data_IF_200775454421
#
_entry.id   IF_200775454421
#
_cell.length_a   1.000
_cell.length_b   1.000
_cell.length_c   1.000
_cell.angle_alpha   90.00
_cell.angle_beta   90.00
_cell.angle_gamma   90.00
#
_symmetry.space_group_name_H-M   'P 1'
#
loop_
_entity.id
_entity.type
_entity.pdbx_description
1 polymer ?
#
# COMPACT_ATOMS: atom_id res chain seq x y z
N UNK A 1 -76.31 31.49 -0.93
CA UNK A 1 -75.83 32.34 -0.60
C UNK A 1 -74.54 33.54 -1.02
N UNK A 2 -74.64 34.35 -1.43
CA UNK A 2 -73.03 35.13 -2.37
C UNK A 2 -72.77 34.42 -3.29
N UNK A 3 -73.02 34.60 -4.76
CA UNK A 3 -72.36 35.62 -5.56
C UNK A 3 -70.41 35.15 -5.72
N UNK A 4 -69.68 35.59 -6.70
CA UNK A 4 -69.84 36.30 -7.90
C UNK A 4 -68.80 35.36 -8.68
N UNK A 5 -68.64 35.09 -10.01
CA UNK A 5 -68.83 35.72 -11.47
C UNK A 5 -67.15 36.45 -11.65
N UNK A 6 -66.93 35.73 -13.04
CA UNK A 6 -65.65 36.08 -13.78
C UNK A 6 -65.46 35.55 -14.66
N UNK A 7 -65.43 36.12 -16.61
CA UNK A 7 -65.70 35.85 -17.64
C UNK A 7 -63.97 35.71 -18.35
N UNK A 8 -64.06 34.75 -19.24
CA UNK A 8 -63.74 34.73 -20.47
C UNK A 8 -62.03 34.11 -20.72
N UNK A 9 -61.87 33.92 -21.73
CA UNK A 9 -62.40 33.78 -23.22
C UNK A 9 -61.05 32.33 -24.22
N UNK A 10 -61.54 31.55 -24.89
CA UNK A 10 -60.73 31.05 -25.90
C UNK A 10 -59.30 31.30 -26.30
N UNK A 11 -58.38 30.51 -27.28
CA UNK A 11 -58.55 29.68 -28.22
C UNK A 11 -58.42 27.88 -28.09
N UNK A 12 -59.30 27.15 -29.01
CA UNK A 12 -58.95 26.33 -29.76
C UNK A 12 -56.73 26.23 -30.90
N UNK A 13 -56.82 25.50 -31.36
CA UNK A 13 -57.45 24.24 -31.42
C UNK A 13 -56.47 22.78 -31.62
N UNK A 14 -56.95 21.81 -31.88
CA UNK A 14 -56.73 20.20 -31.89
C UNK A 14 -56.81 20.05 -33.16
N UNK A 15 -55.57 19.16 -33.93
CA UNK A 15 -55.51 17.84 -34.42
C UNK A 15 -54.25 17.38 -34.59
N UNK A 16 -53.83 16.03 -34.61
CA UNK A 16 -53.98 14.82 -34.62
C UNK A 16 -53.23 14.18 -36.10
N UNK A 17 -52.53 13.39 -35.81
CA UNK A 17 -51.84 11.89 -36.46
C UNK A 17 -51.19 12.50 -37.66
N UNK A 18 -50.04 11.82 -37.71
CA UNK A 18 -49.14 11.13 -38.42
C UNK A 18 -49.82 10.30 -40.23
N UNK A 19 -49.09 10.85 -41.17
CA UNK A 19 -48.54 10.06 -42.26
C UNK A 19 -47.31 10.06 -43.00
N UNK A 20 -46.56 9.55 -43.90
CA UNK A 20 -46.27 8.71 -44.10
C UNK A 20 -45.00 8.24 -44.48
N UNK A 21 -44.54 6.92 -45.17
CA UNK A 21 -42.98 6.80 -45.91
C UNK A 21 -42.77 6.85 -47.38
N UNK A 22 -41.74 6.39 -47.81
CA UNK A 22 -40.28 6.98 -47.44
C UNK A 22 -39.59 7.24 -48.89
N UNK A 23 -38.08 7.10 -48.69
CA UNK A 23 -37.00 7.23 -49.51
C UNK A 23 -36.84 7.70 -50.85
N UNK A 24 -35.84 8.72 -51.35
CA UNK A 24 -34.69 8.94 -52.08
C UNK A 24 -32.92 8.52 -52.30
N UNK A 25 -32.32 8.07 -53.09
CA UNK A 25 -31.23 7.78 -52.61
C UNK A 25 -29.75 8.87 -53.34
N UNK A 26 -29.63 9.74 -51.98
CA UNK A 26 -28.57 11.14 -52.78
C UNK A 26 -27.37 10.81 -52.10
N UNK A 27 -26.37 10.51 -53.25
CA UNK A 27 -25.00 10.11 -53.22
C UNK A 27 -24.35 11.39 -52.86
N UNK A 28 -23.09 11.46 -52.25
CA UNK A 28 -21.90 12.38 -52.40
C UNK A 28 -20.74 11.08 -52.69
N UNK A 29 -20.31 11.71 -54.12
CA UNK A 29 -18.96 10.88 -54.19
C UNK A 29 -17.68 11.70 -53.56
N UNK A 30 -17.03 11.12 -53.76
CA UNK A 30 -15.71 11.82 -53.66
C UNK A 30 -15.31 12.70 -52.46
N UNK A 31 -13.98 11.81 -51.61
CA UNK A 31 -13.06 12.46 -51.23
C UNK A 31 -12.21 11.52 -50.36
N UNK A 32 -10.80 12.33 -51.45
CA UNK A 32 -9.22 11.17 -51.36
C UNK A 32 -8.91 11.72 -49.77
N UNK A 33 -7.75 10.50 -49.61
CA UNK A 33 -6.97 10.52 -48.68
C UNK A 33 -7.34 10.13 -47.00
N UNK A 34 -7.32 9.02 -46.71
CA UNK A 34 -6.48 8.43 -45.64
C UNK A 34 -5.74 7.53 -45.42
N UNK A 35 -4.00 8.26 -46.34
CA UNK A 35 -2.77 7.54 -45.93
C UNK A 35 -2.65 7.16 -43.95
N UNK A 36 -1.05 6.70 -44.14
CA UNK A 36 -0.72 6.65 -42.75
C UNK A 36 -1.48 5.52 -41.91
N UNK A 37 -1.05 4.42 -41.70
CA UNK A 37 -0.14 3.85 -40.12
C UNK A 37 -0.71 2.36 -40.16
N UNK A 38 -0.65 1.46 -41.43
CA UNK A 38 0.24 0.26 -40.77
C UNK A 38 1.41 0.13 -39.93
N UNK A 39 1.11 -0.28 -39.02
CA UNK A 39 2.30 -0.95 -37.70
C UNK A 39 3.70 -0.54 -38.32
N UNK A 40 3.74 0.57 -38.22
CA UNK A 40 5.33 1.07 -37.19
C UNK A 40 4.90 0.46 -36.21
N UNK A 41 5.33 -0.79 -35.68
CA UNK A 41 5.88 -1.48 -34.52
C UNK A 41 7.13 -0.74 -34.35
N UNK A 42 6.89 0.43 -33.70
CA UNK A 42 7.98 1.65 -33.13
C UNK A 42 8.68 0.17 -31.96
N UNK A 43 10.48 0.84 -32.05
CA UNK A 43 11.20 -0.12 -31.74
C UNK A 43 10.93 0.98 -30.16
N UNK A 44 10.77 -0.68 -29.70
CA UNK A 44 10.27 -0.30 -28.07
C UNK A 44 11.41 0.53 -27.54
N UNK A 45 12.08 1.62 -27.32
CA UNK A 45 13.25 1.95 -26.83
C UNK A 45 12.94 1.46 -24.94
N UNK A 46 13.89 0.81 -24.48
CA UNK A 46 14.29 -0.07 -23.27
C UNK A 46 14.74 1.18 -22.38
N UNK A 47 13.60 2.35 -22.32
CA UNK A 47 13.48 3.57 -21.49
C UNK A 47 14.24 3.26 -19.86
N UNK A 48 15.21 3.82 -19.73
CA UNK A 48 16.12 3.29 -18.43
C UNK A 48 14.82 3.15 -17.14
N UNK A 49 13.93 3.81 -17.04
CA UNK A 49 12.80 3.25 -16.32
C UNK A 49 12.11 1.52 -16.04
N UNK A 50 12.54 1.02 -17.01
CA UNK A 50 12.07 -0.50 -17.27
C UNK A 50 13.17 -1.35 -16.74
N UNK A 51 14.55 -0.95 -17.14
CA UNK A 51 15.53 -1.56 -16.02
C UNK A 51 15.82 -1.69 -14.88
N UNK A 52 15.25 0.08 -14.52
CA UNK A 52 14.98 0.04 -12.81
C UNK A 52 13.67 -0.59 -12.46
N UNK A 53 12.54 -0.72 -12.73
CA UNK A 53 11.74 -1.54 -12.25
C UNK A 53 11.60 -3.25 -12.79
N UNK A 54 12.67 -3.68 -13.70
CA UNK A 54 13.45 -4.64 -13.37
C UNK A 54 14.01 -5.30 -12.34
N UNK A 55 15.18 -4.30 -11.91
CA UNK A 55 16.42 -4.53 -11.05
C UNK A 55 15.41 -3.95 -9.95
N UNK A 56 14.13 -3.75 -9.80
CA UNK A 56 13.74 -3.58 -8.11
C UNK A 56 12.78 -4.82 -8.26
N UNK A 57 12.30 -5.32 -8.92
CA UNK A 57 11.18 -6.53 -8.99
C UNK A 57 12.55 -8.10 -8.75
N UNK A 58 13.26 -8.13 -9.47
CA UNK A 58 14.54 -8.90 -9.30
C UNK A 58 15.31 -9.06 -7.86
N UNK A 59 15.30 -7.42 -7.00
CA UNK A 59 15.66 -7.06 -6.02
C UNK A 59 15.24 -7.42 -4.97
N UNK A 60 13.60 -7.47 -5.21
CA UNK A 60 12.29 -7.85 -4.10
C UNK A 60 12.51 -9.57 -4.23
N UNK A 61 12.66 -9.84 -5.37
CA UNK A 61 12.67 -11.25 -5.40
C UNK A 61 13.97 -12.28 -4.39
N UNK A 62 14.96 -11.76 -4.74
CA UNK A 62 16.50 -11.73 -4.02
C UNK A 62 16.35 -11.62 -2.89
N UNK A 63 15.55 -11.02 -2.55
CA UNK A 63 15.31 -10.46 -0.59
C UNK A 63 14.21 -11.60 -0.29
N UNK A 64 13.29 -12.05 -0.94
CA UNK A 64 11.79 -12.92 -0.87
C UNK A 64 12.82 -13.72 -0.35
N UNK A 65 13.42 -14.68 -1.11
CA UNK A 65 14.70 -15.61 -1.17
C UNK A 65 15.65 -15.98 -0.27
N UNK A 66 16.04 -14.71 0.08
CA UNK A 66 17.24 -14.88 1.34
C UNK A 66 16.87 -14.37 2.76
N UNK A 67 15.25 -13.76 2.87
CA UNK A 67 14.50 -13.84 3.48
C UNK A 67 13.69 -15.25 3.90
N UNK A 68 13.45 -16.41 3.27
CA UNK A 68 13.32 -17.55 3.44
C UNK A 68 14.52 -18.40 3.59
N UNK A 69 15.64 -18.15 2.92
CA UNK A 69 16.58 -18.72 3.40
C UNK A 69 17.52 -18.40 4.84
N UNK A 70 17.43 -17.10 5.20
CA UNK A 70 18.06 -17.14 6.63
C UNK A 70 17.29 -17.53 7.34
N UNK A 71 15.59 -17.54 7.30
CA UNK A 71 15.13 -17.75 8.24
C UNK A 71 15.05 -19.66 8.30
N UNK A 72 15.05 -20.16 7.60
CA UNK A 72 15.15 -21.54 7.78
C UNK A 72 16.38 -22.30 7.23
N UNK A 73 17.45 -21.73 6.79
CA UNK A 73 18.53 -22.63 7.04
C UNK A 73 19.94 -22.16 7.50
N UNK A 74 19.96 -20.83 8.57
CA UNK A 74 21.16 -19.83 8.10
C UNK A 74 21.13 -20.50 10.26
N UNK A 75 22.48 -20.82 11.01
CA UNK A 75 22.59 -20.84 12.32
C UNK A 75 22.56 -19.91 12.99
N UNK A 76 21.71 -19.68 14.32
CA UNK A 76 21.41 -18.11 15.34
C UNK A 76 22.39 -17.39 15.20
N UNK A 77 23.49 -17.36 14.94
CA UNK A 77 24.71 -16.33 15.36
C UNK A 77 25.08 -15.48 13.90
N UNK A 78 24.86 -15.95 12.98
CA UNK A 78 24.89 -15.07 11.76
C UNK A 78 24.01 -14.67 11.02
N UNK A 79 22.91 -15.06 11.83
CA UNK A 79 21.54 -14.99 11.32
C UNK A 79 20.76 -13.05 11.84
N UNK A 80 21.67 -12.73 12.89
CA UNK A 80 21.73 -11.57 13.43
C UNK A 80 22.13 -10.05 12.24
N UNK A 81 23.37 -9.94 11.82
CA UNK A 81 24.27 -9.68 10.82
C UNK A 81 23.29 -9.42 9.36
N UNK A 82 22.91 -10.76 9.17
CA UNK A 82 22.15 -10.98 8.25
C UNK A 82 20.57 -10.09 8.10
N UNK A 83 19.82 -9.81 9.24
CA UNK A 83 18.72 -9.68 9.13
C UNK A 83 19.03 -7.80 9.12
N UNK A 84 20.43 -7.30 9.99
CA UNK A 84 20.51 -6.08 9.54
C UNK A 84 20.60 -5.79 8.48
N UNK A 85 21.78 -6.68 7.67
CA UNK A 85 21.59 -6.40 5.94
C UNK A 85 20.58 -6.55 5.29
N UNK A 86 19.75 -7.43 5.54
CA UNK A 86 18.01 -7.44 4.81
C UNK A 86 17.12 -6.01 4.97
N UNK A 87 17.25 -5.48 6.23
CA UNK A 87 16.12 -4.33 6.50
C UNK A 87 17.01 -3.23 6.19
N UNK A 88 18.25 -2.99 5.77
CA UNK A 88 18.69 -1.88 5.48
C UNK A 88 18.08 -2.05 3.14
N UNK A 89 18.72 -3.29 2.63
CA UNK A 89 18.32 -3.38 1.09
C UNK A 89 16.36 -3.26 1.00
N UNK A 90 16.08 -3.75 1.53
CA UNK A 90 14.38 -3.79 1.62
C UNK A 90 13.67 -2.24 2.14
N UNK A 91 14.11 -1.60 2.83
CA UNK A 91 14.09 -0.21 3.30
C UNK A 91 14.64 0.71 1.95
N UNK A 92 15.38 0.27 1.39
CA UNK A 92 16.04 0.66 0.37
C UNK A 92 15.24 0.76 -1.02
N UNK A 93 14.66 -0.44 -0.78
CA UNK A 93 13.93 -1.13 -2.40
C UNK A 93 12.16 -0.31 -2.23
N UNK A 94 11.73 -0.12 -0.72
CA UNK A 94 10.80 0.32 -0.49
C UNK A 94 10.52 1.67 -0.58
N UNK A 95 11.34 2.15 -0.25
CA UNK A 95 12.00 3.78 -0.90
C UNK A 95 11.92 4.09 -2.24
N UNK A 96 12.41 3.14 -3.20
CA UNK A 96 13.24 3.46 -4.58
C UNK A 96 11.32 3.08 -5.04
N UNK A 97 10.46 2.30 -4.63
CA UNK A 97 9.21 2.07 -5.18
C UNK A 97 8.36 3.73 -4.72
N UNK A 98 8.57 3.83 -3.79
CA UNK A 98 8.29 5.39 -3.30
C UNK A 98 8.41 6.79 -4.46
N UNK A 99 9.66 6.51 -4.39
CA UNK A 99 10.08 7.42 -5.54
C UNK A 99 9.24 7.14 -6.87
N UNK A 100 9.24 5.83 -7.38
CA UNK A 100 8.36 5.91 -8.48
C UNK A 100 6.81 6.35 -8.32
N UNK A 101 6.55 5.72 -7.30
CA UNK A 101 4.77 6.59 -7.08
C UNK A 101 5.04 8.19 -6.85
N UNK A 102 5.71 8.33 -6.35
CA UNK A 102 5.79 10.26 -6.33
C UNK A 102 5.52 10.87 -7.26
N UNK A 103 6.91 9.98 -8.17
CA UNK A 103 7.03 10.92 -9.83
C UNK A 103 5.64 10.03 -10.86
N UNK A 104 4.50 9.73 -10.27
CA UNK A 104 3.47 9.17 -10.67
C UNK A 104 2.29 10.51 -10.86
N UNK A 105 2.19 10.46 -12.71
CA UNK A 105 1.12 11.95 -12.41
C UNK A 105 -0.39 11.63 -12.04
N UNK A 106 -0.52 10.69 -11.38
CA UNK A 106 -1.71 10.41 -10.04
C UNK A 106 -1.53 10.76 -9.42
N UNK A 107 -0.46 11.75 -8.71
CA UNK A 107 -0.13 11.63 -7.31
C UNK A 107 -0.53 13.11 -7.02
N UNK A 108 -1.48 13.33 -6.10
CA UNK A 108 -1.96 14.66 -5.23
C UNK A 108 -0.75 15.26 -4.87
N UNK A 109 -0.10 15.13 -4.43
CA UNK A 109 0.91 15.77 -4.01
C UNK A 109 0.80 15.72 -2.13
N UNK A 110 2.24 15.21 -1.56
CA UNK A 110 2.09 15.43 -0.08
C UNK A 110 1.19 15.86 0.63
N UNK A 111 1.23 17.24 0.69
CA UNK A 111 0.61 18.37 1.61
C UNK A 111 -1.20 17.75 0.96
N UNK A 112 -2.05 17.06 -0.25
CA UNK A 112 -3.16 16.55 0.03
C UNK A 112 -2.98 15.71 0.86
N UNK A 113 -2.29 14.43 0.65
CA UNK A 113 -2.14 12.70 0.97
C UNK A 113 -2.38 13.18 2.61
N UNK A 114 -1.47 13.81 3.20
CA UNK A 114 -1.70 14.28 4.54
C UNK A 114 -2.83 14.66 5.14
N UNK A 115 -3.32 15.73 4.20
CA UNK A 115 -4.45 16.43 4.76
C UNK A 115 -5.64 15.52 4.76
N UNK A 116 -5.90 14.48 3.19
CA UNK A 116 -7.23 14.08 3.34
C UNK A 116 -7.26 12.52 4.44
N UNK A 117 -5.56 12.03 4.55
CA UNK A 117 -5.44 11.20 5.57
C UNK A 117 -5.96 11.19 6.93
N UNK A 118 -5.74 12.19 7.72
CA UNK A 118 -6.09 12.89 8.56
C UNK A 118 -7.52 12.94 9.22
N UNK A 119 -8.22 13.12 7.97
CA UNK A 119 -9.33 12.75 8.11
C UNK A 119 -10.14 11.00 8.53
N UNK A 120 -9.50 10.11 7.72
CA UNK A 120 -9.43 8.93 7.59
C UNK A 120 -9.62 8.19 8.78
N UNK A 121 -10.79 7.58 9.64
CA UNK A 121 -10.55 6.80 10.54
C UNK A 121 -9.57 5.45 10.59
N UNK A 122 -9.59 4.73 9.45
CA UNK A 122 -8.80 3.90 9.19
C UNK A 122 -7.17 4.04 9.43
N UNK A 123 -7.16 5.64 8.94
CA UNK A 123 -5.20 5.64 9.29
C UNK A 123 -5.21 6.02 10.31
N UNK A 124 -6.05 6.83 11.47
CA UNK A 124 -6.11 6.69 12.72
C UNK A 124 -5.96 5.30 13.58
N UNK A 125 -6.37 4.41 12.90
CA UNK A 125 -6.39 3.00 13.48
C UNK A 125 -4.85 2.31 13.01
N UNK A 126 -4.87 2.43 11.98
CA UNK A 126 -3.51 2.27 11.16
C UNK A 126 -2.19 2.58 11.92
N UNK A 127 -2.31 4.25 12.50
CA UNK A 127 -1.55 5.02 13.43
C UNK A 127 -1.20 4.37 14.68
N UNK A 128 -2.34 3.91 15.00
CA UNK A 128 -2.58 3.44 16.81
C UNK A 128 -1.81 1.91 16.71
N UNK A 129 -2.06 1.23 15.73
CA UNK A 129 -1.60 -0.08 16.02
C UNK A 129 0.45 0.00 15.60
N UNK A 130 0.67 1.08 14.84
CA UNK A 130 2.12 1.30 14.82
C UNK A 130 3.09 1.63 16.33
N UNK A 131 2.15 2.36 16.58
CA UNK A 131 2.48 3.56 18.20
C UNK A 131 2.52 2.29 18.96
N UNK A 132 1.64 1.30 19.25
CA UNK A 132 1.82 0.31 20.23
C UNK A 132 2.53 -0.67 19.82
N UNK A 133 2.65 -1.06 18.57
CA UNK A 133 4.14 -1.91 18.19
C UNK A 133 5.69 -0.82 18.55
N UNK A 134 6.02 0.58 18.48
CA UNK A 134 6.72 1.45 18.60
C UNK A 134 6.63 1.10 20.07
N UNK A 135 5.68 1.50 21.19
CA UNK A 135 5.91 1.27 22.46
C UNK A 135 6.36 -0.26 22.60
N UNK A 136 5.88 -0.99 22.52
CA UNK A 136 6.50 -2.41 22.85
C UNK A 136 7.92 -2.40 22.87
N UNK A 137 8.30 -2.37 21.07
CA UNK A 137 9.61 -2.03 20.75
C UNK A 137 10.69 -1.19 22.06
N UNK A 138 10.40 -0.59 22.20
CA UNK A 138 10.50 0.97 23.17
C UNK A 138 11.13 0.02 24.78
N UNK A 139 9.83 -0.70 25.07
CA UNK A 139 9.75 -0.83 26.28
C UNK A 139 10.58 -2.50 26.13
N UNK A 140 10.87 -3.47 25.36
CA UNK A 140 11.51 -4.39 24.76
C UNK A 140 13.15 -4.06 24.90
N UNK A 141 13.50 -2.65 24.32
CA UNK A 141 15.05 -2.20 24.58
C UNK A 141 15.35 -2.15 25.78
N UNK A 142 14.57 -1.17 26.28
CA UNK A 142 14.85 -0.52 27.91
C UNK A 142 14.82 -2.09 28.80
N UNK A 143 14.26 -2.97 28.76
CA UNK A 143 14.31 -3.99 29.38
C UNK A 143 15.86 -5.14 29.14
N UNK A 144 16.04 -5.07 27.93
CA UNK A 144 17.15 -5.84 27.17
C UNK A 144 18.61 -4.69 28.03
N UNK A 145 18.34 -3.17 27.82
CA UNK A 145 19.50 -2.33 28.19
C UNK A 145 19.76 -2.31 30.16
N UNK A 146 18.42 -2.93 30.56
CA UNK A 146 18.42 -3.27 31.92
C UNK A 146 19.13 -3.94 32.52
N UNK A 147 18.94 -5.27 31.64
CA UNK A 147 20.18 -7.09 31.97
C UNK A 147 20.90 -6.87 31.44
N UNK A 148 21.89 -5.75 30.34
CA UNK A 148 22.92 -5.62 29.87
C UNK A 148 23.69 -4.73 30.60
N UNK A 149 23.39 -3.53 31.17
CA UNK A 149 24.20 -2.44 32.09
C UNK A 149 24.87 -3.28 33.27
N UNK A 150 24.61 -4.84 33.33
CA UNK A 150 25.85 -5.55 34.93
C UNK A 150 26.74 -6.70 34.07
N UNK A 151 27.24 -6.28 32.73
CA UNK A 151 28.15 -7.38 31.97
C UNK A 151 28.80 -6.76 31.87
N UNK A 152 30.21 -7.42 31.45
CA UNK A 152 31.61 -6.64 30.51
C UNK A 152 31.42 -6.54 29.15
N UNK A 153 32.33 -5.42 28.85
CA UNK A 153 32.64 -4.85 27.52
C UNK A 153 32.06 -5.69 26.24
N UNK A 154 32.87 -7.04 25.92
CA UNK A 154 32.92 -7.86 25.08
C UNK A 154 31.21 -8.31 24.57
N UNK A 155 30.41 -7.89 25.73
CA UNK A 155 28.77 -8.38 25.40
C UNK A 155 28.15 -6.94 24.69
N UNK A 156 28.65 -5.33 24.52
CA UNK A 156 28.53 -4.63 24.10
C UNK A 156 27.78 -4.50 22.62
N UNK A 157 28.67 -5.28 21.78
CA UNK A 157 28.64 -5.07 20.70
C UNK A 157 27.64 -5.90 20.12
N UNK A 158 27.00 -7.16 20.66
CA UNK A 158 26.09 -8.17 20.19
C UNK A 158 24.53 -7.08 20.86
N UNK A 159 24.59 -6.78 21.79
CA UNK A 159 23.34 -5.39 22.38
C UNK A 159 23.02 -4.05 21.14
N UNK A 160 24.67 -3.90 20.85
CA UNK A 160 24.43 -2.40 19.95
C UNK A 160 23.78 -3.08 18.56
N UNK A 161 24.17 -4.41 18.02
CA UNK A 161 23.55 -4.95 17.45
C UNK A 161 22.38 -5.30 16.86
N UNK A 162 21.78 -6.19 18.46
CA UNK A 162 20.35 -5.99 18.36
C UNK A 162 19.42 -4.76 18.48
N UNK A 163 20.22 -3.49 19.09
CA UNK A 163 19.48 -2.02 18.72
C UNK A 163 19.44 -1.55 17.70
N UNK A 164 20.53 -1.73 17.18
CA UNK A 164 20.49 -1.45 15.48
C UNK A 164 19.01 -2.01 14.81
N UNK A 165 18.95 -3.78 14.79
CA UNK A 165 18.31 -4.54 14.45
C UNK A 165 16.38 -3.86 14.63
N UNK A 166 16.14 -3.56 16.05
CA UNK A 166 15.16 -3.42 16.31
C UNK A 166 14.73 -1.88 15.57
N UNK A 167 15.62 -0.62 15.84
CA UNK A 167 15.42 0.46 15.19
C UNK A 167 15.22 0.42 13.69
N UNK A 168 15.81 -0.58 12.70
CA UNK A 168 15.63 -0.91 11.25
C UNK A 168 14.18 -1.75 11.30
N UNK A 169 14.03 -2.32 12.37
CA UNK A 169 12.52 -3.16 11.93
C UNK A 169 11.34 -2.25 11.98
N UNK A 170 11.34 -1.47 13.09
CA UNK A 170 10.86 -0.08 13.47
C UNK A 170 10.36 1.26 11.83
N UNK A 171 11.92 1.37 11.67
CA UNK A 171 11.72 1.90 10.46
C UNK A 171 11.26 1.77 9.14
N UNK A 172 11.56 0.01 9.11
CA UNK A 172 11.36 -0.41 7.91
C UNK A 172 9.01 -0.75 7.79
N UNK A 173 8.53 -1.22 9.06
CA UNK A 173 7.27 -1.10 9.26
C UNK A 173 6.49 0.17 9.12
N UNK A 174 7.33 1.38 9.50
CA UNK A 174 7.22 2.47 8.84
C UNK A 174 7.12 2.92 7.71
N UNK A 175 8.22 2.35 6.76
CA UNK A 175 7.99 3.08 5.51
C UNK A 175 7.07 1.79 4.70
N UNK A 176 6.75 0.60 5.02
CA UNK A 176 5.77 0.04 4.76
C UNK A 176 4.37 0.49 4.84
N UNK A 177 4.21 1.67 5.97
CA UNK A 177 2.93 2.34 6.45
C UNK A 177 2.83 3.39 5.49
N UNK A 178 4.01 3.98 5.32
CA UNK A 178 4.05 5.52 4.02
C UNK A 178 3.84 4.55 2.70
N UNK A 179 3.98 3.33 2.45
CA UNK A 179 4.12 2.94 1.13
C UNK A 179 2.70 2.67 1.07
N UNK A 180 1.49 1.81 2.00
CA UNK A 180 -0.23 1.88 1.95
C UNK A 180 -0.50 3.19 2.10
N UNK A 181 0.24 4.14 2.70
CA UNK A 181 -0.56 5.67 2.05
C UNK A 181 -0.77 6.51 1.32
N UNK A 182 0.33 6.18 0.34
CA UNK A 182 0.88 7.10 -0.88
C UNK A 182 0.07 5.69 -1.84
N UNK A 183 -0.03 4.41 -1.68
CA UNK A 183 -0.91 4.04 -2.64
C UNK A 183 -2.30 4.36 -2.46
N UNK A 184 -2.74 4.63 -1.30
CA UNK A 184 -4.20 4.94 -1.35
C UNK A 184 -4.46 6.38 -1.89
N UNK A 185 -3.64 7.35 -2.86
CA UNK A 185 -4.03 8.28 -3.70
C UNK A 185 -3.37 8.07 -5.03
N UNK A 186 -2.82 6.96 -5.21
CA UNK A 186 -2.38 6.74 -6.79
C UNK A 186 -2.99 5.52 -7.19
N UNK A 187 -3.10 5.34 -8.52
CA UNK A 187 -3.49 5.00 -9.49
C UNK A 187 -2.05 3.88 -9.96
N UNK A 188 -2.15 2.56 -9.52
CA UNK A 188 -1.10 2.26 -10.17
C UNK A 188 -1.04 1.97 -12.16
N UNK A 189 -2.54 1.71 -12.57
CA UNK A 189 -2.29 1.65 -13.81
C UNK A 189 -2.28 3.18 -14.66
N UNK A 190 -2.86 4.72 -13.93
CA UNK A 190 -2.83 5.67 -13.96
C UNK A 190 -1.22 6.15 -13.99
N UNK A 191 -0.07 5.63 -13.34
CA UNK A 191 1.57 5.58 -12.83
C UNK A 191 2.30 5.66 -14.05
N UNK A 192 2.28 4.50 -15.15
CA UNK A 192 2.58 5.02 -16.28
C UNK A 192 1.38 4.52 -17.29
N UNK A 193 1.36 5.42 -18.28
CA UNK A 193 -0.20 5.86 -18.80
C UNK A 193 0.73 4.84 -19.99
N UNK A 194 -0.10 3.88 -20.75
CA UNK A 194 -0.09 2.87 -21.66
C UNK A 194 0.86 1.85 -22.02
N UNK A 195 1.38 1.69 -20.72
CA UNK A 195 2.27 0.00 -20.51
C UNK A 195 2.44 -0.68 -19.46
N UNK A 196 1.08 -1.91 -19.98
CA UNK A 196 0.25 -3.10 -19.68
C UNK A 196 1.35 -4.05 -18.94
N UNK A 197 2.67 -4.32 -19.42
CA UNK A 197 3.74 -4.97 -18.80
C UNK A 197 4.40 -4.29 -17.47
N UNK A 198 4.29 -2.56 -17.80
CA UNK A 198 5.05 -2.03 -16.66
C UNK A 198 4.08 -2.13 -15.31
N UNK A 199 2.79 -1.89 -15.46
CA UNK A 199 1.59 -2.26 -14.78
C UNK A 199 1.64 -3.69 -14.27
N UNK A 200 1.52 -4.21 -15.11
CA UNK A 200 1.90 -6.18 -14.34
C UNK A 200 3.62 -6.21 -13.23
N UNK A 201 4.64 -5.64 -13.75
CA UNK A 201 5.71 -5.19 -12.88
C UNK A 201 5.13 -4.35 -11.40
N UNK A 202 4.90 -3.48 -11.74
CA UNK A 202 4.33 -2.59 -10.40
C UNK A 202 3.48 -3.52 -9.36
N UNK A 203 2.64 -4.48 -9.92
CA UNK A 203 1.76 -4.99 -9.35
C UNK A 203 2.74 -6.30 -8.75
N UNK A 204 3.49 -7.16 -9.71
CA UNK A 204 4.69 -7.92 -9.14
C UNK A 204 5.10 -7.56 -8.01
N UNK A 205 5.80 -6.39 -7.75
CA UNK A 205 7.04 -5.75 -6.91
C UNK A 205 5.82 -5.65 -5.38
N UNK A 206 4.49 -5.23 -5.68
CA UNK A 206 3.46 -5.18 -4.43
C UNK A 206 3.07 -6.37 -3.57
N UNK A 207 2.74 -7.68 -4.93
CA UNK A 207 2.45 -8.93 -4.40
C UNK A 207 4.29 -9.49 -3.44
N UNK A 208 5.40 -9.29 -3.86
CA UNK A 208 6.78 -9.28 -3.03
C UNK A 208 6.55 -8.68 -1.50
N UNK A 209 5.87 -7.23 -1.65
CA UNK A 209 6.14 -6.45 0.03
C UNK A 209 4.85 -7.33 0.52
N UNK A 210 3.76 -7.73 -0.28
CA UNK A 210 2.95 -8.57 0.47
C UNK A 210 3.43 -9.77 0.92
N UNK A 211 4.24 -10.29 0.31
CA UNK A 211 4.82 -11.70 1.08
C UNK A 211 5.96 -11.56 2.04
N UNK A 212 6.84 -10.81 1.61
CA UNK A 212 7.83 -10.00 2.62
C UNK A 212 7.39 -9.65 3.91
N UNK A 213 6.07 -9.19 4.26
CA UNK A 213 5.59 -8.66 5.32
C UNK A 213 4.70 -10.27 6.31
N UNK A 214 4.54 -11.44 5.09
CA UNK A 214 3.48 -12.37 5.80
C UNK A 214 4.55 -13.62 5.70
N UNK A 215 5.64 -13.65 5.55
CA UNK A 215 6.86 -14.69 5.96
C UNK A 215 6.87 -14.76 6.93
N UNK A 216 7.41 -13.62 7.79
CA UNK A 216 8.35 -13.09 9.40
C UNK A 216 7.13 -13.09 10.10
N UNK A 217 5.35 -12.97 9.70
CA UNK A 217 4.19 -13.01 10.79
C UNK A 217 4.36 -14.79 10.71
N UNK A 218 3.62 -15.58 10.03
CA UNK A 218 3.73 -16.62 9.92
C UNK A 218 4.59 -17.57 11.06
N UNK A 219 6.01 -16.71 10.90
CA UNK A 219 7.64 -17.21 11.52
C UNK A 219 7.53 -17.21 13.26
N UNK A 220 7.17 -15.49 12.87
CA UNK A 220 6.72 -15.40 14.30
C UNK A 220 5.78 -16.09 14.86
N UNK A 221 4.23 -15.90 14.38
CA UNK A 221 3.59 -16.73 15.07
C UNK A 221 3.81 -18.20 15.49
N UNK A 222 4.51 -19.48 14.63
CA UNK A 222 4.82 -20.33 15.06
C UNK A 222 5.94 -20.26 16.28
N UNK A 223 6.83 -19.71 15.53
CA UNK A 223 8.01 -19.51 17.43
C UNK A 223 7.04 -18.90 18.31
N UNK A 224 6.66 -18.60 18.21
CA UNK A 224 5.88 -17.15 19.64
C UNK A 224 5.44 -18.98 20.36
N UNK A 225 4.46 -19.78 19.64
CA UNK A 225 3.73 -20.93 19.90
C UNK A 225 4.24 -21.69 20.34
N UNK A 226 5.67 -21.96 19.89
CA UNK A 226 6.43 -22.63 20.62
C UNK A 226 7.01 -22.83 21.79
N UNK A 227 7.69 -20.99 21.98
CA UNK A 227 8.08 -20.78 23.23
C UNK A 227 6.78 -20.83 24.20
N UNK A 228 5.98 -20.48 23.71
CA UNK A 228 4.56 -20.57 24.79
C UNK A 228 4.59 -21.65 25.62
N UNK A 229 4.58 -22.95 25.14
CA UNK A 229 4.24 -24.41 25.23
C UNK A 229 5.62 -24.58 26.08
N UNK A 230 6.86 -24.64 26.12
CA UNK A 230 8.23 -24.44 27.00
C UNK A 230 8.53 -23.03 27.29
N UNK A 231 8.41 -22.58 27.76
CA UNK A 231 8.82 -21.75 28.87
C UNK A 231 10.20 -21.67 29.58
N UNK A 232 11.04 -21.45 29.54
CA UNK A 232 12.52 -21.59 30.39
C UNK A 232 12.02 -20.66 31.60
N UNK A 233 12.30 -20.80 32.69
CA UNK A 233 12.31 -19.87 34.00
C UNK A 233 12.92 -18.82 33.91
N UNK A 234 14.42 -19.39 33.34
CA UNK A 234 15.29 -18.39 33.64
C UNK A 234 15.51 -16.72 32.94
N UNK A 235 14.51 -16.63 31.80
CA UNK A 235 14.39 -15.46 31.19
C UNK A 235 12.80 -15.28 30.45
N UNK A 236 12.09 -15.59 31.60
CA UNK A 236 10.76 -16.00 31.65
C UNK A 236 9.62 -14.12 31.42
N UNK A 237 10.57 -13.51 32.11
CA UNK A 237 9.66 -12.00 32.05
C UNK A 237 10.30 -11.01 30.35
N UNK A 238 11.69 -11.67 29.95
CA UNK A 238 12.09 -10.47 28.79
C UNK A 238 11.16 -11.88 27.43
N UNK A 239 10.71 -13.08 27.62
CA UNK A 239 10.85 -13.72 26.59
C UNK A 239 9.62 -13.73 26.99
N UNK A 240 7.97 -13.45 27.37
CA UNK A 240 6.68 -12.62 27.46
C UNK A 240 7.03 -11.45 27.14
N UNK A 241 8.07 -10.26 27.12
CA UNK A 241 7.98 -9.16 27.02
C UNK A 241 7.96 -9.10 25.26
N UNK A 242 9.05 -10.31 24.95
CA UNK A 242 8.72 -10.49 23.70
C UNK A 242 7.67 -11.02 22.72
N UNK A 243 7.17 -11.60 22.91
CA UNK A 243 5.99 -12.17 23.00
C UNK A 243 4.81 -11.59 22.86
N UNK A 244 4.63 -10.32 23.88
CA UNK A 244 3.72 -9.51 23.66
C UNK A 244 3.87 -8.48 23.02
N UNK A 245 5.41 -8.16 22.44
CA UNK A 245 5.66 -7.09 21.57
C UNK A 245 5.01 -7.69 19.91
N UNK A 246 5.77 -8.96 19.74
CA UNK A 246 5.18 -9.78 18.48
C UNK A 246 3.45 -9.96 18.60
N UNK A 247 2.60 -10.14 19.46
CA UNK A 247 1.20 -9.88 19.49
C UNK A 247 0.83 -8.48 18.68
N UNK A 248 1.18 -7.87 19.67
CA UNK A 248 1.02 -6.46 19.43
C UNK A 248 1.83 -5.67 17.89
N UNK A 249 1.93 -6.48 16.83
CA UNK A 249 2.34 -5.96 15.55
C UNK A 249 1.75 -7.23 14.78
N UNK A 250 1.04 -7.98 15.08
CA UNK A 250 -0.29 -8.67 14.54
C UNK A 250 -1.38 -7.99 13.68
N UNK A 251 -2.40 -7.07 14.76
CA UNK A 251 -3.10 -6.06 14.38
C UNK A 251 -2.48 -5.27 13.07
N UNK A 252 -1.31 -4.93 13.16
CA UNK A 252 -0.91 -3.85 12.15
C UNK A 252 -0.73 -4.64 10.98
N UNK A 253 0.09 -5.45 11.06
CA UNK A 253 0.38 -6.92 10.01
C UNK A 253 -0.59 -6.80 8.82
N UNK A 254 -1.49 -7.56 9.81
CA UNK A 254 -2.90 -8.13 9.34
C UNK A 254 -3.28 -6.69 8.44
N UNK A 255 -3.77 -5.33 8.83
CA UNK A 255 -4.18 -4.07 8.26
C UNK A 255 -3.14 -4.02 7.21
N UNK A 256 -1.76 -4.20 7.13
CA UNK A 256 -0.90 -3.67 6.19
C UNK A 256 -1.32 -4.05 5.16
N UNK A 257 -1.36 -5.97 5.04
CA UNK A 257 -1.78 -7.03 4.28
C UNK A 257 -2.66 -6.52 3.09
N UNK A 258 -3.77 -6.77 4.23
CA UNK A 258 -5.75 -6.45 3.99
C UNK A 258 -5.58 -4.95 2.76
N UNK A 259 -4.54 -3.92 2.76
CA UNK A 259 -4.76 -2.62 2.25
C UNK A 259 -4.04 -2.86 0.89
N UNK A 260 -2.77 -3.40 1.34
CA UNK A 260 -1.77 -3.82 0.07
C UNK A 260 -2.66 -4.92 -1.02
N UNK A 261 -3.68 -5.88 -0.40
CA UNK A 261 -4.15 -6.95 -1.09
C UNK A 261 -5.48 -6.35 -1.55
N UNK A 262 -6.64 -5.25 -1.44
CA UNK A 262 -6.61 -4.39 -2.11
C UNK A 262 -6.33 -3.43 -2.89
N UNK A 263 -5.46 -3.22 -2.77
CA UNK A 263 -4.86 -2.41 -4.13
C UNK A 263 -3.73 -3.32 -5.23
N UNK A 264 -3.47 -4.38 -4.99
CA UNK A 264 -3.25 -5.51 -5.90
C UNK A 264 -4.21 -6.19 -6.81
N UNK A 265 -5.30 -6.29 -6.04
CA UNK A 265 -6.95 -6.57 -6.87
C UNK A 265 -7.36 -5.74 -7.94
N UNK A 266 -7.66 -4.85 -6.95
CA UNK A 266 -8.86 -3.98 -6.89
C UNK A 266 -7.99 -2.33 -8.01
N UNK A 267 -6.62 -2.10 -7.12
CA UNK A 267 -6.20 -1.16 -7.68
C UNK A 267 -7.18 0.78 -7.78
N UNK A 268 -8.12 0.84 -6.89
CA UNK A 268 -8.15 1.61 -6.40
C UNK A 268 -7.54 2.64 -5.77
N UNK A 269 -8.77 3.83 -6.35
CA UNK A 269 -7.98 4.83 -4.90
C UNK A 269 -8.65 4.90 -3.77
N UNK A 270 -8.62 5.79 -2.50
CA UNK A 270 -8.77 5.36 -1.31
C UNK A 270 -9.00 3.67 -0.69
N UNK A 271 -7.95 3.05 -0.66
CA UNK A 271 -8.19 1.73 0.07
C UNK A 271 -8.04 1.80 1.25
N UNK A 272 -7.88 3.13 1.75
CA UNK A 272 -7.83 3.42 3.69
C UNK A 272 -9.54 4.52 3.82
N UNK A 273 -10.13 4.30 2.34
CA UNK A 273 -11.24 4.90 2.70
C UNK A 273 -11.77 6.40 2.19
N UNK A 274 -12.83 6.48 1.84
CA UNK A 274 -13.30 7.47 0.94
C UNK A 274 -13.94 8.95 1.42
N UNK A 275 -13.46 10.26 1.43
CA UNK A 275 -13.73 11.34 1.92
C UNK A 275 -15.00 11.77 1.05
N UNK A 276 -16.38 11.47 1.27
CA UNK A 276 -17.62 12.55 0.59
C UNK A 276 -17.96 13.41 1.14
N UNK A 277 -16.91 14.64 0.80
CA UNK A 277 -17.14 16.05 0.81
C UNK A 277 -18.24 16.46 0.22
N UNK A 278 -19.89 16.68 0.81
CA UNK A 278 -21.11 16.82 0.02
C UNK A 278 -20.85 19.03 0.21
N UNK A 279 -20.77 18.59 -1.03
CA UNK A 279 -20.82 20.71 -1.68
C UNK A 279 -21.74 21.13 -0.85
N UNK A 280 -23.06 20.90 -1.05
CA UNK A 280 -24.20 21.40 -0.48
C UNK A 280 -24.49 21.34 0.96
N UNK A 281 -24.24 20.77 1.79
CA UNK A 281 -24.18 20.98 2.98
C UNK A 281 -22.51 20.93 4.24
N UNK A 282 -21.58 21.30 3.82
CA UNK A 282 -20.23 21.34 4.13
C UNK A 282 -20.08 19.85 5.26
N UNK A 283 -21.12 19.03 4.94
CA UNK A 283 -20.90 17.56 5.88
C UNK A 283 -19.55 16.91 5.45
N UNK A 284 -18.94 15.75 5.99
CA UNK A 284 -17.79 15.00 5.48
C UNK A 284 -18.70 13.72 6.02
N UNK A 285 -18.64 12.93 4.91
CA UNK A 285 -19.29 11.46 4.98
C UNK A 285 -17.91 10.60 4.96
N UNK A 286 -17.76 9.67 5.65
CA UNK A 286 -17.20 8.45 5.74
C UNK A 286 -17.59 7.72 4.43
N UNK A 287 -17.25 6.56 3.34
CA UNK A 287 -17.54 5.58 3.08
C UNK A 287 -16.42 4.80 2.57
N UNK A 288 -16.80 3.69 3.68
CA UNK A 288 -15.99 2.25 3.76
C UNK A 288 -16.13 1.23 2.66
#
# INVERSE_FOLDING_TARGET
>A
MLTEAGHSSESAASEYTTNSSPADENTPLVREDNSRSRQVRCCEHFNCRHFLLIGLSLLSFAELVLLIKSTFLIPRKEHLKATVSLNVVEIGNCFFFLGIIVKSPSFAGFLTVLRDLCFLPNFWTLLLFFLLYLIGGLINIDIYRGLYMNCTQHRNDEFQLAVVKSILEILDFFTMMILVVFLNHTNLRYTISGRVWVYRMLKGTLVMFCFRVFVPVVVNITNTSITLIDVPDKDADTIKAQIINEILLLPFCKKIIELLWQKIFFDEKCIIGKIRRNRGTRQITFVV
#
